data_IF_743754469873
#
_entry.id   IF_743754469873
#
_cell.length_a   1.000
_cell.length_b   1.000
_cell.length_c   1.000
_cell.angle_alpha   90.00
_cell.angle_beta   90.00
_cell.angle_gamma   90.00
#
_symmetry.space_group_name_H-M   'P 1'
#
loop_
_entity.id
_entity.type
_entity.pdbx_description
1 polymer ?
#
# COMPACT_ATOMS: atom_id res chain seq x y z
N UNK A 1 3.22 -12.90 -19.65
CA UNK A 1 3.37 -13.37 -18.49
C UNK A 1 4.54 -12.78 -18.08
N UNK A 2 4.82 -11.41 -17.51
CA UNK A 2 6.11 -11.24 -16.90
C UNK A 2 6.12 -12.19 -15.72
N UNK A 3 6.74 -12.85 -15.13
CA UNK A 3 7.40 -13.40 -13.96
C UNK A 3 7.76 -12.95 -12.99
N UNK A 4 7.06 -12.60 -12.04
CA UNK A 4 7.48 -11.78 -11.03
C UNK A 4 8.72 -13.16 -10.32
N UNK A 5 9.65 -12.62 -10.38
CA UNK A 5 10.68 -13.11 -9.19
C UNK A 5 11.37 -12.39 -8.42
N UNK A 6 10.53 -12.41 -7.27
CA UNK A 6 10.85 -12.49 -5.78
C UNK A 6 10.09 -13.04 -4.64
N UNK A 7 11.15 -14.29 -4.52
CA UNK A 7 10.15 -15.06 -3.33
C UNK A 7 9.85 -13.94 -1.82
N UNK A 8 9.16 -13.11 -2.05
CA UNK A 8 8.33 -11.97 -1.00
C UNK A 8 6.82 -13.22 -0.39
N UNK A 9 7.36 -13.07 0.90
CA UNK A 9 6.82 -14.20 1.39
C UNK A 9 6.18 -12.96 2.56
N UNK A 10 5.68 -11.61 2.57
CA UNK A 10 5.67 -10.56 3.22
C UNK A 10 5.21 -9.54 2.63
N UNK A 11 4.16 -8.60 3.42
CA UNK A 11 3.79 -7.26 2.59
C UNK A 11 4.84 -6.72 2.60
N UNK A 12 4.85 -5.83 1.38
CA UNK A 12 5.35 -4.94 0.74
C UNK A 12 4.93 -3.43 0.98
N UNK A 13 5.52 -2.39 1.17
CA UNK A 13 4.92 -0.89 0.87
C UNK A 13 4.38 -0.40 -0.29
N UNK A 14 3.91 -0.19 -0.79
CA UNK A 14 3.30 0.28 -2.21
C UNK A 14 3.58 2.12 -2.09
N UNK A 15 3.08 2.53 -1.09
CA UNK A 15 3.16 4.16 -1.31
C UNK A 15 2.76 4.61 -0.09
N UNK A 16 3.27 6.07 0.46
CA UNK A 16 2.60 6.79 1.26
C UNK A 16 1.57 7.98 0.58
N UNK A 17 0.15 7.99 0.43
CA UNK A 17 -0.17 8.78 0.19
C UNK A 17 -1.15 9.96 0.96
N UNK A 18 -1.22 11.17 0.63
CA UNK A 18 -1.81 12.25 1.01
C UNK A 18 -3.37 12.27 0.07
N UNK A 19 -4.42 12.35 1.08
CA UNK A 19 -6.08 12.51 0.74
C UNK A 19 -6.41 12.87 -0.55
N UNK A 20 -5.36 14.26 -0.75
CA UNK A 20 -5.46 14.89 -1.80
C UNK A 20 -4.57 15.76 -2.21
N UNK A 21 -4.77 15.57 -3.88
CA UNK A 21 -3.93 16.22 -4.84
C UNK A 21 -2.49 15.00 -5.70
N UNK A 22 -2.43 14.94 -6.61
CA UNK A 22 -1.42 14.06 -7.41
C UNK A 22 -0.54 15.16 -8.50
N UNK A 23 0.74 14.92 -8.62
CA UNK A 23 1.63 15.80 -9.00
C UNK A 23 1.68 17.11 -8.74
N UNK A 24 1.58 17.17 -7.36
CA UNK A 24 1.70 18.67 -7.21
C UNK A 24 3.11 19.65 -7.35
N UNK A 25 4.05 19.22 -8.02
CA UNK A 25 5.02 19.82 -8.40
C UNK A 25 6.11 18.86 -9.24
N UNK A 26 5.60 19.14 -10.67
CA UNK A 26 6.16 18.49 -11.69
C UNK A 26 7.86 19.32 -11.88
N UNK A 27 8.47 19.82 -11.37
CA UNK A 27 9.67 20.41 -11.00
C UNK A 27 10.56 20.22 -10.25
N UNK A 28 9.86 18.99 -9.16
CA UNK A 28 10.56 18.90 -7.96
C UNK A 28 10.98 17.32 -8.17
N UNK A 29 11.81 17.08 -9.35
CA UNK A 29 12.40 15.58 -9.79
C UNK A 29 12.55 14.61 -8.44
N UNK A 30 12.53 13.89 -8.33
CA UNK A 30 13.29 12.22 -7.61
C UNK A 30 15.05 13.02 -7.81
N UNK A 31 15.83 12.66 -6.30
CA UNK A 31 17.34 12.00 -6.67
C UNK A 31 17.30 10.81 -5.63
N UNK A 32 17.88 9.82 -6.77
CA UNK A 32 18.49 8.87 -4.87
C UNK A 32 19.54 9.39 -4.18
N UNK A 33 20.12 10.62 -4.47
CA UNK A 33 21.30 10.91 -3.44
C UNK A 33 20.88 11.54 -2.34
N UNK A 34 19.38 12.33 -2.18
CA UNK A 34 19.24 12.30 -0.73
C UNK A 34 18.26 11.96 -0.30
N UNK A 35 18.32 9.97 -0.38
CA UNK A 35 17.60 9.23 0.06
C UNK A 35 18.81 7.30 0.16
N UNK A 36 20.25 8.17 0.25
CA UNK A 36 20.89 6.79 -0.20
C UNK A 36 21.50 5.74 1.00
N UNK A 37 21.20 6.46 2.24
CA UNK A 37 21.20 6.33 3.73
C UNK A 37 19.80 5.04 4.02
N UNK A 38 18.53 5.31 3.16
CA UNK A 38 17.24 4.59 3.13
C UNK A 38 17.40 3.43 2.43
N UNK A 39 18.31 3.70 1.17
CA UNK A 39 18.58 2.69 0.02
C UNK A 39 17.96 1.18 0.77
N UNK A 40 18.94 0.47 1.21
CA UNK A 40 19.10 -0.49 1.88
C UNK A 40 17.70 -0.98 2.58
N UNK A 41 16.69 -0.51 3.46
CA UNK A 41 15.88 -0.71 3.67
C UNK A 41 14.30 -0.04 2.62
N UNK A 42 14.18 0.43 1.83
CA UNK A 42 13.82 0.71 0.52
C UNK A 42 13.67 -0.32 -0.53
N UNK A 43 14.85 -1.44 -0.83
CA UNK A 43 15.33 -2.58 -1.75
C UNK A 43 14.10 -3.53 -0.71
N UNK A 44 14.04 -3.33 0.40
CA UNK A 44 13.48 -4.54 1.47
C UNK A 44 11.97 -4.06 1.72
N UNK A 45 11.75 -3.38 1.97
CA UNK A 45 10.51 -2.87 2.64
C UNK A 45 9.38 -2.33 1.38
N UNK A 46 9.99 -1.64 0.65
CA UNK A 46 9.43 -0.76 -0.70
C UNK A 46 10.14 -1.19 -1.88
N UNK A 47 10.08 -2.66 -2.69
CA UNK A 47 10.52 -2.99 -3.76
C UNK A 47 9.98 -2.64 -5.01
N UNK A 48 10.07 -2.35 -5.76
CA UNK A 48 9.74 -2.74 -7.19
C UNK A 48 9.45 -4.32 -7.62
N UNK A 49 7.74 -4.83 -7.33
CA UNK A 49 7.87 -6.11 -7.89
C UNK A 49 7.67 -6.59 -9.10
N UNK A 50 7.77 -5.82 -10.21
CA UNK A 50 8.01 -6.03 -11.22
C UNK A 50 9.30 -5.74 -12.24
N UNK A 51 9.82 -4.76 -11.48
CA UNK A 51 11.12 -4.04 -12.02
C UNK A 51 12.09 -4.31 -10.61
N UNK A 52 12.86 -5.19 -9.78
CA UNK A 52 13.27 -5.19 -8.72
C UNK A 52 14.59 -4.20 -8.67
N UNK A 53 15.54 -4.11 -9.73
CA UNK A 53 16.23 -3.28 -9.73
C UNK A 53 16.67 -1.90 -10.27
N UNK A 54 15.22 -1.58 -10.72
CA UNK A 54 14.74 -0.12 -11.10
C UNK A 54 14.19 0.82 -9.73
N UNK A 55 15.17 2.04 -10.05
CA UNK A 55 14.53 2.96 -9.26
C UNK A 55 13.33 3.96 -9.52
N UNK A 56 13.10 3.64 -10.63
CA UNK A 56 11.57 3.89 -11.57
C UNK A 56 10.44 4.51 -10.48
N UNK A 57 10.35 2.99 -9.67
CA UNK A 57 9.46 2.90 -8.74
C UNK A 57 9.00 4.08 -7.80
N UNK A 58 10.00 4.30 -6.85
CA UNK A 58 10.11 5.42 -5.75
C UNK A 58 10.01 6.74 -6.80
N UNK A 59 10.76 6.72 -8.14
CA UNK A 59 10.66 8.44 -8.21
C UNK A 59 8.95 8.40 -8.96
N UNK A 60 8.52 7.41 -9.59
CA UNK A 60 7.01 7.88 -9.33
C UNK A 60 6.22 7.96 -8.58
N UNK A 61 6.15 7.23 -7.43
CA UNK A 61 6.02 7.75 -6.23
C UNK A 61 5.90 8.77 -5.10
N UNK A 62 7.41 9.69 -5.32
CA UNK A 62 8.07 10.97 -5.23
C UNK A 62 6.98 11.78 -5.94
N UNK A 63 7.14 11.91 -7.35
CA UNK A 63 6.44 12.69 -8.51
C UNK A 63 4.84 12.50 -8.10
N UNK A 64 4.19 11.95 -8.14
CA UNK A 64 2.68 11.42 -7.93
C UNK A 64 2.33 11.81 -6.59
N UNK A 65 2.81 11.38 -5.28
CA UNK A 65 2.43 11.73 -3.98
C UNK A 65 3.27 12.50 -3.15
N UNK A 66 4.62 12.11 -3.25
CA UNK A 66 5.53 12.66 -2.85
C UNK A 66 5.86 13.74 -2.16
N UNK A 67 5.75 14.68 -3.81
CA UNK A 67 5.37 16.05 -3.95
C UNK A 67 3.89 16.92 -3.25
N UNK A 68 3.49 16.10 -3.84
CA UNK A 68 1.91 16.81 -2.61
C UNK A 68 2.43 16.75 -0.91
N UNK A 69 2.77 15.18 -0.32
CA UNK A 69 3.13 15.64 0.93
C UNK A 69 4.00 16.06 1.85
N UNK A 70 4.92 16.52 0.15
CA UNK A 70 5.85 17.88 1.07
C UNK A 70 5.47 19.33 1.32
N UNK A 71 4.19 19.39 1.09
CA UNK A 71 3.58 20.33 1.77
C UNK A 71 3.37 20.38 3.38
N UNK A 72 3.30 19.50 3.76
CA UNK A 72 3.30 19.00 5.00
C UNK A 72 5.10 19.56 5.19
N UNK A 73 5.42 20.34 6.99
CA UNK A 73 6.48 20.55 7.11
C UNK A 73 7.16 19.49 7.99
N UNK A 74 6.46 17.94 8.40
CA UNK A 74 7.07 16.82 8.72
C UNK A 74 7.85 16.00 7.38
N UNK A 75 7.06 16.09 5.85
CA UNK A 75 7.61 15.60 4.98
C UNK A 75 8.30 16.11 4.06
N UNK A 76 8.57 17.53 4.53
CA UNK A 76 8.85 18.85 3.14
C UNK A 76 10.42 18.55 2.49
N UNK A 77 10.70 16.89 2.36
CA UNK A 77 11.79 16.50 1.80
C UNK A 77 11.74 15.29 1.21
N UNK A 78 12.29 14.94 0.11
CA UNK A 78 12.72 13.61 -0.10
C UNK A 78 12.94 12.93 0.92
N UNK A 79 13.91 12.93 1.44
CA UNK A 79 14.56 12.34 2.39
C UNK A 79 13.53 11.70 3.90
N UNK A 80 13.00 12.68 3.86
CA UNK A 80 11.53 12.79 5.39
C UNK A 80 10.39 12.00 5.12
N UNK A 81 9.86 12.09 3.80
CA UNK A 81 8.44 11.64 2.62
C UNK A 81 9.00 9.62 2.78
N UNK A 82 10.70 9.96 2.44
CA UNK A 82 10.64 8.09 2.07
C UNK A 82 11.11 7.18 3.48
N UNK A 83 11.45 8.32 4.72
CA UNK A 83 12.25 7.63 5.84
C UNK A 83 10.50 7.11 6.48
N UNK A 84 9.80 8.41 6.95
CA UNK A 84 8.37 8.80 7.26
C UNK A 84 7.49 7.50 6.83
N UNK A 85 7.78 6.99 5.68
CA UNK A 85 6.76 5.19 5.18
C UNK A 85 7.52 4.61 5.44
N UNK A 86 8.64 4.54 5.29
CA UNK A 86 9.68 2.87 5.82
C UNK A 86 9.37 3.13 7.39
N UNK A 87 9.29 4.02 7.84
CA UNK A 87 8.88 4.03 9.92
C UNK A 87 7.11 3.87 9.68
N UNK A 88 6.35 4.27 9.29
CA UNK A 88 5.24 4.02 9.75
C UNK A 88 4.76 2.42 9.17
N UNK A 89 5.32 1.64 8.24
CA UNK A 89 5.70 0.82 7.48
C UNK A 89 6.14 -0.72 8.75
N UNK A 90 7.15 0.03 9.27
CA UNK A 90 7.64 -1.14 10.18
C UNK A 90 7.22 -1.01 11.69
N UNK A 91 6.45 0.56 11.78
CA UNK A 91 5.20 0.50 12.61
C UNK A 91 3.92 -0.50 12.95
N UNK A 92 3.69 -0.24 11.41
CA UNK A 92 2.24 -1.56 11.41
C UNK A 92 2.72 -2.90 11.66
N UNK A 93 3.78 -3.11 11.42
CA UNK A 93 4.20 -4.50 10.83
C UNK A 93 2.87 -5.36 10.55
N UNK A 94 2.52 -5.06 9.25
CA UNK A 94 1.37 -6.04 8.57
C UNK A 94 2.19 -7.90 8.51
N UNK A 95 3.34 -7.87 8.72
CA UNK A 95 3.55 -9.45 8.91
C UNK A 95 3.89 -10.30 10.23
N UNK A 96 4.07 -9.60 10.81
CA UNK A 96 3.33 -9.44 12.50
C UNK A 96 1.57 -10.26 12.45
N UNK A 97 0.97 -9.17 12.08
CA UNK A 97 -0.82 -9.69 11.56
C UNK A 97 -0.73 -10.86 10.75
N UNK A 98 0.14 -11.22 10.10
CA UNK A 98 0.11 -12.49 9.39
C UNK A 98 0.09 -13.89 10.00
N UNK A 99 0.89 -13.58 11.36
CA UNK A 99 1.00 -14.72 12.06
C UNK A 99 -0.64 -15.15 12.84
N UNK A 100 -1.57 -14.35 12.75
CA UNK A 100 -2.67 -13.90 13.98
C UNK A 100 -3.89 -14.93 13.33
N UNK A 101 -4.30 -14.81 12.01
CA UNK A 101 -5.33 -16.17 11.99
C UNK A 101 -5.76 -16.50 10.51
N UNK A 102 -5.60 -15.49 9.88
CA UNK A 102 -6.01 -15.65 8.09
C UNK A 102 -5.04 -17.30 7.34
N UNK A 103 -4.07 -17.40 8.12
CA UNK A 103 -3.21 -18.33 7.59
C UNK A 103 -2.91 -20.27 7.57
N UNK A 104 -4.61 -20.47 8.18
CA UNK A 104 -4.97 -21.32 8.10
C UNK A 104 -6.09 -22.56 6.97
N UNK A 105 -6.76 -21.16 5.88
CA UNK A 105 -7.30 -21.33 4.69
C UNK A 105 -7.23 -20.40 3.60
N UNK A 106 -6.64 -20.70 2.47
CA UNK A 106 -6.35 -19.76 1.44
C UNK A 106 -7.78 -18.98 0.90
N UNK A 107 -9.20 -19.49 1.45
CA UNK A 107 -9.78 -18.54 0.79
C UNK A 107 -10.52 -18.08 2.46
N UNK A 108 -11.38 -17.08 2.47
CA UNK A 108 -11.56 -16.41 3.52
C UNK A 108 -12.80 -15.21 3.13
N UNK A 109 -13.50 -15.09 4.27
CA UNK A 109 -14.84 -14.06 4.10
C UNK A 109 -14.15 -12.46 4.14
N UNK A 110 -14.72 -11.56 3.19
CA UNK A 110 -14.39 -10.10 3.09
C UNK A 110 -14.23 -9.51 4.97
N UNK A 111 -15.50 -10.09 5.44
CA UNK A 111 -15.85 -9.58 6.80
C UNK A 111 -14.57 -9.91 7.57
N UNK A 112 -14.00 -11.59 7.50
CA UNK A 112 -13.04 -11.94 8.37
C UNK A 112 -11.35 -10.99 8.27
N UNK A 113 -11.28 -10.92 7.14
CA UNK A 113 -10.26 -10.06 6.79
C UNK A 113 -10.12 -8.94 7.60
N UNK A 114 -11.35 -7.77 7.50
CA UNK A 114 -11.40 -6.79 7.99
C UNK A 114 -11.87 -6.82 9.67
N UNK A 115 -12.20 -7.67 10.05
CA UNK A 115 -12.67 -7.82 11.44
C UNK A 115 -11.11 -8.44 12.11
N UNK A 116 -10.15 -8.66 11.27
CA UNK A 116 -8.83 -9.27 11.67
C UNK A 116 -8.17 -7.87 11.83
N UNK A 117 -8.42 -6.99 10.93
CA UNK A 117 -7.26 -5.79 11.18
C UNK A 117 -7.86 -5.08 12.00
N UNK A 118 -8.81 -4.99 12.26
CA UNK A 118 -9.58 -3.46 12.78
C UNK A 118 -9.78 -4.42 14.15
N UNK A 119 -9.46 -5.68 14.81
CA UNK A 119 -9.29 -6.04 16.01
C UNK A 119 -7.61 -5.52 16.35
N UNK A 120 -6.61 -5.50 15.44
CA UNK A 120 -5.38 -5.53 15.68
C UNK A 120 -4.71 -4.16 15.81
N UNK A 121 -5.36 -3.32 14.67
CA UNK A 121 -4.92 -2.00 14.95
C UNK A 121 -6.04 -1.04 15.99
N UNK A 122 -7.09 -1.64 16.22
CA UNK A 122 -8.09 -0.36 16.55
C UNK A 122 -8.80 0.42 15.61
N UNK A 123 -8.36 0.41 14.14
CA UNK A 123 -9.03 1.17 12.97
C UNK A 123 -9.63 0.28 11.83
N UNK A 124 -10.41 0.87 10.65
CA UNK A 124 -10.92 0.27 9.73
C UNK A 124 -9.96 0.27 8.55
N UNK A 125 -9.57 -0.69 7.86
CA UNK A 125 -8.35 -0.46 7.28
C UNK A 125 -9.48 0.19 5.81
N UNK A 126 -8.47 0.17 4.17
CA UNK A 126 -9.84 -0.22 3.22
C UNK A 126 -8.56 -1.40 2.69
N UNK A 127 -9.66 -2.17 2.01
CA UNK A 127 -9.34 -3.30 1.46
C UNK A 127 -9.37 -3.56 0.04
N UNK A 128 -8.38 -3.69 -0.93
CA UNK A 128 -8.48 -3.80 -2.13
C UNK A 128 -8.34 -5.64 -2.53
N UNK A 129 -8.56 -6.04 -3.61
CA UNK A 129 -8.55 -6.88 -4.40
C UNK A 129 -8.27 -6.52 -5.83
N UNK A 130 -7.35 -8.20 -6.35
CA UNK A 130 -7.85 -8.06 -8.11
C UNK A 130 -9.23 -8.97 -8.53
N UNK A 131 -9.76 -8.60 -8.80
CA UNK A 131 -11.02 -9.36 -10.31
C UNK A 131 -10.51 -10.18 -11.06
N UNK A 132 -10.02 -11.32 -11.03
CA UNK A 132 -9.64 -12.15 -12.17
C UNK A 132 -10.50 -12.22 -13.60
N UNK A 133 -12.21 -12.44 -13.29
CA UNK A 133 -12.79 -11.73 -14.06
C UNK A 133 -14.56 -12.03 -13.57
N UNK A 134 -15.24 -11.80 -14.13
CA UNK A 134 -16.90 -11.68 -13.60
C UNK A 134 -17.40 -12.83 -12.99
N UNK A 135 -17.13 -13.70 -13.53
CA UNK A 135 -17.47 -14.95 -13.17
C UNK A 135 -16.78 -15.87 -12.25
N UNK A 136 -15.34 -15.21 -11.52
CA UNK A 136 -14.39 -15.97 -10.89
C UNK A 136 -14.96 -16.14 -9.22
N UNK A 137 -15.01 -17.67 -9.05
CA UNK A 137 -15.54 -18.06 -7.47
C UNK A 137 -14.94 -17.14 -6.31
N UNK A 138 -13.66 -16.34 -6.57
CA UNK A 138 -13.09 -15.40 -5.82
C UNK A 138 -12.68 -14.30 -6.23
N UNK A 139 -12.25 -13.44 -5.80
CA UNK A 139 -10.98 -11.98 -5.71
C UNK A 139 -9.68 -12.46 -5.07
N UNK A 140 -8.77 -11.96 -5.43
CA UNK A 140 -7.51 -11.88 -4.85
C UNK A 140 -7.26 -10.80 -4.11
N UNK A 141 -6.93 -11.03 -2.46
CA UNK A 141 -6.17 -9.81 -2.11
C UNK A 141 -5.04 -9.24 -2.36
N UNK A 142 -5.05 -8.14 -2.83
CA UNK A 142 -4.09 -7.54 -3.50
C UNK A 142 -2.81 -6.37 -2.92
N UNK A 143 -3.75 -5.32 -1.82
CA UNK A 143 -3.89 -4.51 -1.00
C UNK A 143 -4.71 -4.09 0.16
N UNK A 144 -3.94 -3.76 1.26
CA UNK A 144 -4.63 -2.70 2.63
C UNK A 144 -3.87 -1.47 2.63
N UNK A 145 -5.05 -0.63 2.80
CA UNK A 145 -4.65 0.75 3.04
C UNK A 145 -5.18 0.59 4.23
N UNK A 146 -3.62 1.78 5.49
CA UNK A 146 -4.09 1.97 6.44
C UNK A 146 -3.74 3.84 6.73
N UNK A 147 -4.67 3.98 7.18
CA UNK A 147 -4.79 5.90 7.22
C UNK A 147 -4.36 6.17 8.72
N UNK A 148 -3.51 7.21 8.17
CA UNK A 148 -2.71 7.90 9.23
C UNK A 148 -3.35 9.15 9.29
N UNK A 149 -3.98 10.12 10.40
CA UNK A 149 -3.74 11.60 10.79
C UNK A 149 -2.62 12.05 10.48
N UNK A 150 -2.66 13.61 9.75
CA UNK A 150 -1.25 13.89 9.67
C UNK A 150 -0.47 14.17 10.40
N UNK A 151 -1.11 13.80 11.77
CA UNK A 151 0.21 13.86 13.10
C UNK A 151 0.88 12.16 13.05
N UNK A 152 0.58 11.12 12.13
CA UNK A 152 0.41 9.83 11.88
C UNK A 152 0.12 8.87 13.60
N UNK A 153 -0.73 9.18 13.81
CA UNK A 153 -1.68 8.64 14.68
C UNK A 153 -2.91 8.14 14.04
N UNK A 154 -2.96 6.69 13.90
CA UNK A 154 -4.25 5.76 13.15
C UNK A 154 -5.57 6.25 12.92
N UNK A 155 -5.68 6.57 11.66
CA UNK A 155 -7.65 6.49 12.20
C UNK A 155 -7.89 5.33 11.04
N UNK A 156 -9.70 5.51 10.79
CA UNK A 156 -10.26 4.82 10.02
C UNK A 156 -10.32 5.18 8.95
N UNK A 157 -9.83 4.23 7.67
CA UNK A 157 -10.42 4.75 6.25
C UNK A 157 -11.54 4.84 5.41
N UNK A 158 -12.29 5.62 6.64
CA UNK A 158 -13.60 5.60 6.30
C UNK A 158 -13.65 6.93 4.84
N UNK A 159 -14.71 6.47 4.11
CA UNK A 159 -14.85 7.83 3.26
C UNK A 159 -15.09 9.00 3.04
N UNK A 160 -13.44 9.60 3.82
CA UNK A 160 -13.68 11.24 3.26
C UNK A 160 -13.83 11.70 2.03
N UNK A 161 -14.80 11.64 1.73
CA UNK A 161 -15.76 12.93 0.34
C UNK A 161 -15.21 11.75 -0.79
N UNK A 162 -16.20 11.85 -1.84
CA UNK A 162 -16.69 11.53 -3.40
C UNK A 162 -15.05 11.71 -4.19
N UNK A 163 -14.34 11.19 -3.58
CA UNK A 163 -12.92 10.21 -4.62
C UNK A 163 -12.99 8.79 -4.77
N UNK A 164 -13.91 8.23 -4.40
CA UNK A 164 -14.26 6.67 -5.31
C UNK A 164 -14.38 7.22 -6.51
N UNK A 165 -14.62 8.36 -7.15
CA UNK A 165 -14.52 8.62 -8.58
C UNK A 165 -13.38 9.10 -8.89
N UNK A 166 -12.06 9.66 -8.43
CA UNK A 166 -10.94 10.36 -8.13
C UNK A 166 -10.15 9.11 -8.53
N UNK A 167 -10.14 8.32 -7.50
CA UNK A 167 -9.20 6.78 -7.43
C UNK A 167 -9.71 5.57 -8.48
N UNK A 168 -10.98 6.16 -9.18
CA UNK A 168 -10.95 4.68 -9.92
C UNK A 168 -10.66 4.28 -11.62
N UNK A 169 -9.54 5.14 -11.69
CA UNK A 169 -8.35 4.87 -12.60
C UNK A 169 -6.92 5.10 -12.26
N UNK A 170 -6.43 4.04 -11.12
CA UNK A 170 -5.58 3.22 -11.53
C UNK A 170 -5.35 2.09 -11.82
N UNK A 171 -6.00 1.74 -13.40
CA UNK A 171 -6.17 1.18 -14.37
C UNK A 171 -4.60 -0.14 -13.93
N UNK A 172 -3.78 0.80 -13.78
CA UNK A 172 -2.28 0.03 -14.18
C UNK A 172 -1.98 -0.65 -12.95
N UNK A 173 -2.66 -0.69 -11.63
CA UNK A 173 -2.18 -1.84 -10.71
C UNK A 173 -3.26 -2.48 -10.83
N UNK A 174 -4.71 -2.37 -11.44
CA UNK A 174 -5.55 -3.84 -11.69
C UNK A 174 -5.95 -3.88 -10.34
N UNK A 175 -5.81 -3.02 -8.69
CA UNK A 175 -6.82 -3.38 -8.09
C UNK A 175 -8.22 -2.34 -7.95
N UNK A 176 -9.16 -2.59 -7.24
CA UNK A 176 -10.48 -2.07 -6.30
C UNK A 176 -10.69 -2.84 -5.76
N UNK A 177 -11.62 -1.54 -4.49
CA UNK A 177 -12.25 -2.34 -3.54
C UNK A 177 -12.64 -3.62 -3.95
N UNK A 178 -12.28 -3.97 -2.51
CA UNK A 178 -12.77 -6.17 -2.79
C UNK A 178 -14.67 -6.01 -2.71
N UNK A 179 -14.88 -6.63 -3.30
CA UNK A 179 -16.29 -6.98 -3.14
C UNK A 179 -16.68 -7.32 -1.91
N UNK A 180 -17.75 -7.40 -0.78
CA UNK A 180 -17.98 -8.04 0.61
C UNK A 180 -18.53 -8.98 0.27
N UNK A 181 -19.17 -9.58 -0.77
CA UNK A 181 -20.04 -10.60 -0.86
C UNK A 181 -19.40 -11.40 -1.63
N UNK A 182 -18.40 -11.59 -2.18
CA UNK A 182 -17.41 -12.33 -2.33
C UNK A 182 -16.33 -12.84 -1.96
N UNK A 183 -16.08 -14.16 -2.16
CA UNK A 183 -14.46 -15.12 -1.23
C UNK A 183 -13.44 -14.07 -1.57
N UNK A 184 -12.55 -14.12 -0.80
CA UNK A 184 -11.34 -13.81 -0.95
C UNK A 184 -10.09 -14.41 -1.02
N UNK A 185 -9.30 -15.09 -2.09
CA UNK A 185 -8.18 -15.56 -1.99
C UNK A 185 -7.02 -14.97 -1.44
N UNK A 186 -6.57 -15.35 -0.47
CA UNK A 186 -5.39 -15.03 0.06
C UNK A 186 -4.12 -15.97 -0.05
N UNK A 187 -3.09 -15.86 -0.74
CA UNK A 187 -2.41 -17.01 -1.36
C UNK A 187 -1.40 -17.30 0.07
N UNK A 188 -1.34 -18.48 0.37
CA UNK A 188 -0.10 -19.03 1.86
C UNK A 188 1.30 -18.65 1.02
N UNK A 189 1.97 -18.67 2.48
CA UNK A 189 3.35 -18.04 2.30
C UNK A 189 4.33 -19.46 1.32
N UNK A 190 4.81 -19.43 0.33
CA UNK A 190 5.55 -20.22 -0.07
C UNK A 190 6.86 -20.59 0.35
#
# INVERSE_FOLDING_TARGET
>A
MEHCHPNISYWTLHGLWPDKGIDCNSSWHFNASQIEDLLPDMEKSWPDLLHPTSTGFWKYEWHKHGTCAARAASLNSQHKYFSKALELYHKVDMDGYGTCTCAHTPYTTFSQIEGVIENFYGVKPKIQCIHPSKNADAQILGQIEICFNPDFTLLDCDKQGDWDKLMAVDKASGFSVCDHDKPVYYPPLS
#
